data_IF_064428624144
#
_entry.id   IF_064428624144
#
_cell.length_a   1.000
_cell.length_b   1.000
_cell.length_c   1.000
_cell.angle_alpha   90.00
_cell.angle_beta   90.00
_cell.angle_gamma   90.00
#
_symmetry.space_group_name_H-M   'P 1'
#
loop_
_entity.id
_entity.type
_entity.pdbx_description
1 polymer ?
#
# COMPACT_ATOMS: atom_id res chain seq x y z
N UNK A 1 -15.77 -2.45 5.68
CA UNK A 1 -16.59 -1.24 5.36
C UNK A 1 -16.79 -0.25 7.11
N UNK A 2 -16.01 0.98 6.72
CA UNK A 2 -15.71 1.69 8.15
C UNK A 2 -17.25 2.27 8.56
N UNK A 3 -17.25 2.66 9.89
CA UNK A 3 -18.62 3.15 10.78
C UNK A 3 -18.83 4.24 9.60
N UNK A 4 -18.24 4.90 8.86
CA UNK A 4 -18.76 6.42 7.85
C UNK A 4 -19.57 6.04 7.12
N UNK A 5 -19.21 4.83 6.02
CA UNK A 5 -19.69 4.74 5.26
C UNK A 5 -20.95 3.27 5.38
N UNK A 6 -21.11 3.05 6.59
CA UNK A 6 -22.37 2.35 7.53
C UNK A 6 -23.53 3.37 7.33
N UNK A 7 -23.11 4.47 8.11
CA UNK A 7 -23.76 5.76 8.51
C UNK A 7 -24.34 6.19 7.68
N UNK A 8 -23.69 6.64 6.39
CA UNK A 8 -24.03 7.08 4.98
C UNK A 8 -25.04 6.22 4.14
N UNK A 9 -24.90 4.97 4.52
CA UNK A 9 -25.65 3.56 3.40
C UNK A 9 -27.44 3.94 4.22
N UNK A 10 -27.23 4.30 5.75
CA UNK A 10 -28.45 4.04 6.44
C UNK A 10 -29.03 5.23 6.88
N UNK A 11 -28.53 6.47 6.77
CA UNK A 11 -29.28 7.35 7.15
C UNK A 11 -29.42 8.65 6.03
N UNK A 12 -28.67 8.90 5.04
CA UNK A 12 -28.61 9.51 3.98
C UNK A 12 -28.20 11.26 4.41
N UNK A 13 -27.76 11.40 5.23
CA UNK A 13 -27.09 12.28 5.93
C UNK A 13 -26.37 13.27 5.00
N UNK A 14 -26.63 14.22 4.36
CA UNK A 14 -26.28 15.51 3.54
C UNK A 14 -25.09 15.84 4.64
N UNK A 15 -23.51 15.74 4.09
CA UNK A 15 -22.65 16.74 5.02
C UNK A 15 -21.33 15.56 5.67
N UNK A 16 -22.02 14.53 5.52
CA UNK A 16 -21.09 13.39 6.18
C UNK A 16 -19.44 13.95 5.16
N UNK A 17 -18.22 14.11 5.77
CA UNK A 17 -17.13 13.50 5.32
C UNK A 17 -16.80 12.28 4.55
N UNK A 18 -16.76 12.40 3.46
CA UNK A 18 -16.54 10.75 2.91
C UNK A 18 -14.98 10.13 3.31
N UNK A 19 -14.74 9.00 3.16
CA UNK A 19 -14.01 8.48 3.55
C UNK A 19 -12.42 8.93 2.80
N UNK A 20 -11.38 8.78 3.09
CA UNK A 20 -10.27 8.86 2.12
C UNK A 20 -9.60 7.46 2.65
N UNK A 21 -8.60 7.30 1.77
CA UNK A 21 -7.49 6.40 1.26
C UNK A 21 -6.30 6.87 1.45
N UNK A 22 -5.54 6.38 2.63
CA UNK A 22 -4.13 6.91 2.18
C UNK A 22 -3.60 5.52 1.88
N UNK A 23 -2.76 6.15 0.63
CA UNK A 23 -1.91 5.00 -0.25
C UNK A 23 -0.05 5.11 0.53
N UNK A 24 0.47 4.48 0.95
CA UNK A 24 1.80 4.97 0.69
C UNK A 24 2.86 3.54 0.25
N UNK A 25 3.60 4.25 -0.60
CA UNK A 25 5.14 3.45 -0.91
C UNK A 25 6.05 3.67 -0.11
N UNK A 26 6.79 2.45 0.61
CA UNK A 26 7.17 2.26 2.05
C UNK A 26 8.98 1.48 1.51
N UNK A 27 9.94 2.10 1.88
CA UNK A 27 11.05 1.95 1.52
C UNK A 27 11.66 0.65 2.67
N UNK A 28 12.97 0.38 2.15
CA UNK A 28 13.69 -1.00 2.90
C UNK A 28 13.53 -0.33 4.61
N UNK A 29 14.15 1.08 4.92
CA UNK A 29 14.02 1.47 6.42
C UNK A 29 12.78 2.16 6.80
N UNK A 30 11.47 1.87 6.23
CA UNK A 30 10.23 2.43 6.84
C UNK A 30 9.90 3.92 6.52
N UNK A 31 10.91 4.61 6.33
CA UNK A 31 10.59 5.55 5.08
C UNK A 31 9.83 5.35 3.89
N UNK A 32 8.72 6.63 4.05
CA UNK A 32 7.53 6.61 2.96
C UNK A 32 8.13 7.37 2.24
N UNK A 33 8.19 6.58 0.43
CA UNK A 33 8.82 7.50 -0.48
C UNK A 33 8.14 7.68 -1.36
N UNK A 34 6.40 7.41 -1.35
CA UNK A 34 5.51 8.00 -2.09
C UNK A 34 4.43 7.80 -1.34
N UNK A 35 3.46 8.94 -1.63
CA UNK A 35 2.16 9.14 -0.59
C UNK A 35 1.25 9.34 -1.99
N UNK A 36 -0.19 8.96 -1.64
CA UNK A 36 -1.04 9.29 -2.00
C UNK A 36 -3.02 9.40 -1.13
N UNK A 37 -3.35 10.93 -1.67
CA UNK A 37 -4.89 10.88 -0.75
C UNK A 37 -6.29 10.89 -1.52
N UNK A 38 -6.79 9.39 -1.30
CA UNK A 38 -8.24 9.44 -2.35
C UNK A 38 -8.96 9.51 -1.72
N UNK A 39 -10.52 9.54 -2.54
CA UNK A 39 -11.35 9.20 -2.26
C UNK A 39 -11.80 7.64 -1.46
N UNK A 40 -12.63 6.97 -1.30
CA UNK A 40 -12.91 5.83 -0.73
C UNK A 40 -12.98 4.92 -1.50
N UNK A 41 -13.67 5.46 -2.77
CA UNK A 41 -14.29 4.57 -4.00
C UNK A 41 -12.86 4.68 -4.79
N UNK A 42 -11.89 5.10 -4.80
CA UNK A 42 -10.84 5.30 -5.46
C UNK A 42 -10.08 3.48 -5.53
N UNK A 43 -9.94 2.64 -7.00
CA UNK A 43 -9.28 1.67 -6.91
C UNK A 43 -7.86 1.72 -6.43
N UNK A 44 -7.74 0.83 -5.69
CA UNK A 44 -6.23 0.55 -4.77
C UNK A 44 -5.01 0.32 -6.27
N UNK A 45 -5.79 -0.49 -6.89
CA UNK A 45 -4.42 -1.02 -8.56
C UNK A 45 -4.04 0.34 -9.04
N UNK A 46 -5.32 1.03 -9.70
CA UNK A 46 -5.01 2.30 -10.23
C UNK A 46 -4.02 3.58 -9.50
N UNK A 47 -4.15 3.21 -7.74
CA UNK A 47 -3.28 4.43 -7.14
C UNK A 47 -2.10 3.89 -7.00
N UNK A 48 -1.78 2.62 -7.05
CA UNK A 48 -0.38 1.82 -7.26
C UNK A 48 0.32 2.22 -7.99
N UNK A 49 -0.28 2.34 -8.96
CA UNK A 49 0.22 2.60 -10.53
C UNK A 49 0.94 3.77 -10.45
N UNK A 50 0.29 4.77 -9.74
CA UNK A 50 0.64 6.55 -9.81
C UNK A 50 1.95 6.56 -8.93
N UNK A 51 1.74 5.64 -7.69
CA UNK A 51 3.06 5.63 -6.49
C UNK A 51 4.24 4.87 -7.04
N UNK A 52 3.98 4.28 -8.08
CA UNK A 52 5.15 3.18 -8.83
C UNK A 52 5.50 4.49 -9.45
N UNK A 53 5.16 5.19 -10.15
CA UNK A 53 5.78 6.28 -11.13
C UNK A 53 6.68 7.18 -10.60
N UNK A 54 5.58 7.63 -9.02
CA UNK A 54 5.91 8.79 -8.31
C UNK A 54 7.68 8.86 -7.58
N UNK A 55 7.73 6.93 -7.73
CA UNK A 55 9.18 6.95 -6.41
C UNK A 55 10.26 7.10 -7.78
N UNK A 56 10.83 7.92 -6.85
CA UNK A 56 12.37 8.79 -7.73
C UNK A 56 13.42 7.67 -7.77
N UNK A 57 14.78 7.20 -8.47
CA UNK A 57 15.28 6.10 -8.33
C UNK A 57 14.84 5.20 -8.81
N UNK A 58 15.53 3.90 -8.57
CA UNK A 58 15.94 2.28 -8.84
C UNK A 58 14.54 2.13 -7.93
N UNK A 59 13.86 1.07 -8.74
CA UNK A 59 13.01 0.04 -8.20
C UNK A 59 13.46 -1.13 -7.73
N UNK A 60 14.38 -1.51 -6.66
CA UNK A 60 14.38 -3.44 -7.14
C UNK A 60 13.12 -4.11 -7.06
N UNK A 61 12.22 -3.99 -6.23
CA UNK A 61 11.08 -4.83 -6.07
C UNK A 61 9.55 -3.91 -5.56
N UNK A 62 8.61 -3.93 -6.06
CA UNK A 62 7.46 -3.82 -5.48
C UNK A 62 6.66 -4.93 -4.60
N UNK A 63 6.48 -4.45 -3.72
CA UNK A 63 6.05 -5.86 -2.58
C UNK A 63 4.76 -5.28 -2.27
N UNK A 64 3.36 -5.86 -2.16
CA UNK A 64 2.19 -5.42 -2.42
C UNK A 64 1.43 -6.66 -1.57
N UNK A 65 -0.11 -6.44 -1.00
CA UNK A 65 -1.04 -7.56 -0.98
C UNK A 65 -1.66 -8.13 -2.19
N UNK A 66 -2.41 -9.15 -2.25
CA UNK A 66 -3.21 -10.25 -3.43
C UNK A 66 -3.88 -9.15 -4.23
N UNK A 67 -4.62 -7.78 -3.47
CA UNK A 67 -5.36 -7.30 -4.10
C UNK A 67 -4.67 -6.16 -5.47
N UNK A 68 -3.34 -5.91 -5.44
CA UNK A 68 -2.85 -5.31 -5.99
C UNK A 68 -2.46 -6.79 -7.15
N UNK A 69 -2.32 -7.88 -7.57
CA UNK A 69 -2.31 -8.62 -8.19
C UNK A 69 -2.72 -8.61 -9.78
N UNK A 70 -2.42 -7.81 -10.37
CA UNK A 70 -3.25 -6.58 -11.58
C UNK A 70 -2.29 -6.87 -13.18
N UNK A 71 -1.76 -7.09 -14.12
CA UNK A 71 -1.33 -7.48 -15.03
C UNK A 71 -0.47 -5.90 -15.53
N UNK A 72 -1.11 -4.46 -15.28
CA UNK A 72 -0.67 -3.38 -15.08
C UNK A 72 0.14 -3.06 -13.68
N UNK A 73 0.47 -3.58 -12.65
CA UNK A 73 1.42 -3.77 -11.72
C UNK A 73 2.26 -4.22 -12.44
N UNK A 74 2.34 -5.19 -12.93
CA UNK A 74 3.70 -6.36 -13.13
C UNK A 74 3.67 -5.61 -14.58
N UNK A 75 3.56 -4.11 -15.15
CA UNK A 75 4.25 -3.81 -16.43
C UNK A 75 4.42 -2.77 -15.87
N UNK A 76 4.12 -2.05 -15.24
CA UNK A 76 4.72 -0.62 -14.38
C UNK A 76 5.82 -0.88 -13.28
N UNK A 77 5.89 -1.96 -12.93
CA UNK A 77 6.65 -2.39 -12.29
C UNK A 77 8.34 -2.54 -12.93
N UNK A 78 7.70 -3.85 -14.01
CA UNK A 78 8.64 -4.41 -15.11
C UNK A 78 9.59 -2.78 -16.08
N UNK A 79 8.90 -2.03 -16.49
CA UNK A 79 8.68 -0.72 -16.98
C UNK A 79 10.29 -0.02 -16.09
N UNK A 80 10.40 0.12 -15.00
CA UNK A 80 11.03 0.36 -13.78
C UNK A 80 11.90 -0.60 -13.50
N UNK A 81 12.17 -1.80 -14.41
CA UNK A 81 13.56 -2.68 -14.27
C UNK A 81 12.92 -3.60 -12.45
N UNK A 82 11.95 -3.46 -12.06
CA UNK A 82 11.63 -3.74 -10.66
C UNK A 82 10.75 -5.29 -10.88
N UNK A 83 11.11 -5.95 -9.80
CA UNK A 83 10.52 -7.51 -9.35
C UNK A 83 9.02 -7.05 -8.81
N UNK A 84 8.05 -7.87 -9.24
CA UNK A 84 6.95 -7.91 -8.51
C UNK A 84 6.79 -8.81 -7.53
N UNK A 85 6.71 -8.66 -5.99
CA UNK A 85 6.17 -9.97 -4.82
C UNK A 85 4.95 -9.57 -4.64
N UNK A 86 3.74 -9.71 -5.34
CA UNK A 86 2.50 -9.52 -4.89
C UNK A 86 1.60 -11.64 -4.89
N UNK A 87 1.39 -11.94 -3.77
CA UNK A 87 0.59 -12.99 -3.97
C UNK A 87 -0.25 -13.60 -5.09
N UNK A 88 -0.51 -14.38 -5.88
CA UNK A 88 -1.23 -14.02 -6.68
C UNK A 88 -2.98 -14.63 -5.85
N UNK A 89 -3.65 -14.43 -6.44
CA UNK A 89 -5.50 -14.52 -6.08
C UNK A 89 -5.51 -15.83 -6.29
N UNK A 90 -6.40 -16.60 -5.44
CA UNK A 90 -6.50 -17.96 -5.58
C UNK A 90 -7.27 -18.46 -6.36
N UNK A 91 -8.09 -17.81 -7.51
CA UNK A 91 -8.93 -18.19 -8.65
C UNK A 91 -8.07 -17.85 -9.91
N UNK A 92 -6.87 -17.18 -9.77
CA UNK A 92 -6.24 -16.88 -10.87
C UNK A 92 -5.64 -18.34 -11.43
N UNK A 93 -6.02 -18.04 -13.19
CA UNK A 93 -5.39 -19.02 -13.86
C UNK A 93 -4.28 -17.97 -14.95
N UNK A 94 -3.44 -19.05 -15.64
CA UNK A 94 -2.16 -18.43 -16.22
C UNK A 94 -2.95 -17.56 -17.51
N UNK A 95 -2.57 -16.75 -18.17
CA UNK A 95 -3.06 -16.05 -19.08
C UNK A 95 -3.05 -16.90 -20.26
N UNK A 96 -4.72 -17.01 -20.92
CA UNK A 96 -4.69 -17.61 -22.07
C UNK A 96 -4.73 -16.99 -23.22
N UNK A 97 -4.87 -15.60 -22.95
CA UNK A 97 -5.01 -14.23 -23.87
C UNK A 97 -4.48 -13.25 -24.19
N UNK A 98 -4.12 -12.78 -25.13
CA UNK A 98 -2.92 -11.31 -25.08
C UNK A 98 -4.16 -10.02 -24.74
N UNK A 99 -3.07 -9.10 -23.60
CA UNK A 99 -1.51 -9.04 -23.42
C UNK A 99 -1.20 -10.60 -22.31
N UNK A 100 -0.71 -10.70 -22.25
CA UNK A 100 0.33 -12.00 -21.51
C UNK A 100 1.24 -11.14 -20.61
N UNK A 101 1.33 -11.21 -19.53
CA UNK A 101 2.62 -10.99 -18.25
C UNK A 101 3.27 -11.76 -17.88
N UNK A 102 4.42 -12.35 -18.45
CA UNK A 102 5.14 -13.65 -18.35
C UNK A 102 5.32 -13.78 -16.85
N UNK A 103 5.74 -12.60 -16.12
CA UNK A 103 5.97 -11.97 -15.07
C UNK A 103 5.34 -12.56 -14.29
N UNK A 104 3.84 -12.27 -14.30
CA UNK A 104 3.03 -12.72 -13.52
C UNK A 104 2.50 -14.17 -13.95
N UNK A 105 2.45 -14.19 -14.93
CA UNK A 105 2.60 -16.40 -14.93
C UNK A 105 3.56 -16.71 -14.44
N UNK A 106 4.75 -16.69 -14.25
CA UNK A 106 5.54 -17.41 -13.80
C UNK A 106 5.58 -17.06 -12.33
N UNK A 107 4.87 -16.23 -11.62
CA UNK A 107 5.14 -15.45 -10.14
C UNK A 107 3.19 -17.29 -10.11
N UNK A 108 2.57 -16.92 -10.71
CA UNK A 108 1.51 -18.06 -10.56
C UNK A 108 1.89 -19.61 -10.74
N UNK A 109 2.57 -19.79 -11.71
CA UNK A 109 3.27 -20.79 -11.86
C UNK A 109 4.00 -21.41 -10.84
N UNK A 110 4.95 -20.29 -10.54
CA UNK A 110 6.02 -20.79 -8.98
C UNK A 110 5.13 -21.08 -7.96
N UNK A 111 3.97 -20.36 -7.55
CA UNK A 111 3.16 -20.52 -6.57
C UNK A 111 2.37 -22.00 -6.64
N UNK A 112 1.89 -22.24 -7.64
CA UNK A 112 1.30 -23.76 -7.83
C UNK A 112 2.09 -24.82 -7.78
N UNK A 113 3.78 -24.88 -8.21
CA UNK A 113 4.71 -26.12 -7.93
C UNK A 113 5.03 -25.99 -6.81
N UNK A 114 5.26 -24.75 -5.70
CA UNK A 114 5.66 -25.00 -4.60
C UNK A 114 4.79 -24.79 -3.27
N UNK A 115 3.67 -24.28 -3.47
CA UNK A 115 2.70 -23.20 -2.35
C UNK A 115 3.18 -22.11 -1.88
N UNK A 116 1.94 -21.86 -1.96
CA UNK A 116 1.29 -20.34 -1.15
C UNK A 116 2.80 -19.34 0.17
N UNK A 117 2.62 -20.67 0.84
CA UNK A 117 3.72 -20.35 2.15
C UNK A 117 4.65 -20.67 2.03
N UNK A 118 5.38 -21.08 0.89
CA UNK A 118 7.10 -21.47 0.54
C UNK A 118 7.94 -20.46 -0.15
N UNK A 119 6.36 -20.04 -1.19
CA UNK A 119 6.36 -18.69 -2.02
C UNK A 119 6.77 -17.54 -1.48
N UNK A 120 5.85 -17.20 -0.35
CA UNK A 120 5.92 -16.36 0.41
C UNK A 120 6.97 -16.00 1.27
N UNK A 121 7.79 -17.28 1.77
CA UNK A 121 9.21 -17.39 2.30
C UNK A 121 10.21 -16.84 0.98
N UNK A 122 10.21 -17.55 0.30
CA UNK A 122 11.42 -17.47 -0.60
C UNK A 122 11.04 -15.97 -1.53
N UNK A 123 9.80 -15.42 -1.93
CA UNK A 123 10.21 -14.20 -2.51
C UNK A 123 10.52 -13.20 -1.31
N UNK A 124 10.61 -13.11 -0.03
CA UNK A 124 11.18 -12.47 0.71
C UNK A 124 9.37 -11.31 0.80
N UNK A 125 8.64 -12.27 0.73
CA UNK A 125 7.20 -11.07 0.63
C UNK A 125 6.82 -11.09 2.57
N UNK A 126 7.59 -11.45 3.45
CA UNK A 126 7.72 -10.81 4.90
C UNK A 126 8.02 -9.68 4.76
N UNK A 127 8.75 -8.58 4.01
CA UNK A 127 8.33 -7.32 3.45
C UNK A 127 7.40 -6.63 3.59
N UNK A 128 6.07 -7.21 3.33
CA UNK A 128 5.06 -6.19 3.19
C UNK A 128 4.67 -6.02 4.65
N UNK A 129 5.13 -6.46 5.67
CA UNK A 129 4.77 -6.04 7.43
C UNK A 129 5.62 -4.67 7.44
N UNK A 130 6.19 -4.19 6.98
CA UNK A 130 7.15 -2.64 7.00
C UNK A 130 5.89 -1.36 6.45
N UNK A 131 4.98 -1.91 5.62
CA UNK A 131 3.88 -0.84 4.93
C UNK A 131 2.80 -0.81 6.29
N UNK A 132 2.56 -2.39 6.62
CA UNK A 132 1.82 -2.62 7.89
C UNK A 132 1.98 -1.66 8.99
N UNK A 133 3.42 -1.63 9.49
CA UNK A 133 4.39 -0.75 11.09
C UNK A 133 3.85 0.44 10.67
N UNK A 134 4.24 0.68 9.28
CA UNK A 134 4.13 2.57 8.75
C UNK A 134 2.72 2.76 9.18
N UNK A 135 1.39 2.04 8.41
CA UNK A 135 0.17 2.57 8.86
C UNK A 135 -0.26 2.48 10.17
N UNK A 136 0.53 1.66 11.45
CA UNK A 136 0.30 1.43 12.46
C UNK A 136 0.69 2.69 13.15
N UNK A 137 1.84 2.90 12.73
CA UNK A 137 2.40 4.11 13.30
C UNK A 137 1.68 5.89 12.97
N UNK A 138 1.06 5.74 11.71
CA UNK A 138 0.42 6.72 11.41
C UNK A 138 -0.74 6.72 12.31
N UNK A 139 -1.32 6.04 12.01
CA UNK A 139 -2.73 5.72 13.33
C UNK A 139 -2.33 6.24 14.51
N UNK A 140 -1.19 5.80 15.25
CA UNK A 140 -1.27 5.69 16.83
C UNK A 140 -0.60 6.85 17.20
N UNK A 141 0.09 8.02 15.97
CA UNK A 141 0.73 9.34 16.58
C UNK A 141 0.19 10.21 15.92
N UNK A 142 -0.46 10.13 14.28
CA UNK A 142 -0.91 11.39 13.35
C UNK A 142 -2.19 11.01 14.46
N UNK A 143 -3.02 10.10 14.29
CA UNK A 143 -4.80 9.75 14.54
C UNK A 143 -5.19 8.92 13.08
N UNK A 144 -6.15 8.89 12.83
CA UNK A 144 -7.04 8.22 11.71
C UNK A 144 -8.10 9.27 11.04
N UNK A 145 -8.07 10.41 11.47
CA UNK A 145 -8.97 11.70 11.14
C UNK A 145 -8.01 12.57 10.51
N UNK A 146 -8.85 13.37 9.45
CA UNK A 146 -8.35 14.46 8.54
C UNK A 146 -8.99 15.67 9.30
N UNK A 147 -8.03 16.95 9.29
CA UNK A 147 -8.72 18.02 10.14
C UNK A 147 -9.11 18.97 9.37
N UNK A 148 -8.47 19.18 8.40
CA UNK A 148 -8.56 19.76 7.43
C UNK A 148 -9.87 19.99 6.73
N UNK A 149 -10.44 20.94 5.98
CA UNK A 149 -11.99 21.10 5.14
C UNK A 149 -11.87 20.71 3.55
N UNK A 150 -10.70 21.98 3.35
CA UNK A 150 -11.01 21.56 2.13
C UNK A 150 -10.11 20.09 1.61
N UNK A 151 -10.19 19.99 -0.04
CA UNK A 151 -9.61 18.82 -0.71
C UNK A 151 -7.86 18.72 -0.31
N UNK A 152 -7.82 20.11 -1.10
CA UNK A 152 -6.55 20.69 -0.86
C UNK A 152 -5.92 20.25 0.36
N UNK A 153 -6.05 21.08 1.30
CA UNK A 153 -6.01 21.36 3.11
C UNK A 153 -5.89 19.28 3.23
N UNK A 154 -6.51 18.56 2.94
CA UNK A 154 -6.36 17.38 3.19
C UNK A 154 -5.36 16.88 2.80
N UNK A 155 -4.79 17.12 1.56
CA UNK A 155 -4.09 16.41 0.78
C UNK A 155 -2.39 16.82 1.75
N UNK A 156 -2.40 18.16 1.75
CA UNK A 156 -1.53 18.76 2.66
C UNK A 156 -0.84 17.80 3.81
N UNK A 157 -2.04 17.90 4.71
CA UNK A 157 -2.25 17.60 6.09
C UNK A 157 -2.06 15.97 6.05
N UNK A 158 -1.90 15.01 5.18
CA UNK A 158 -1.64 13.64 4.87
C UNK A 158 0.26 13.75 4.32
N UNK A 159 0.41 14.83 3.84
CA UNK A 159 1.30 14.77 2.86
C UNK A 159 2.74 15.32 4.25
N UNK A 160 2.22 16.58 5.19
CA UNK A 160 3.02 16.87 6.28
C UNK A 160 3.22 15.73 7.24
N UNK A 161 1.86 15.02 7.95
CA UNK A 161 2.11 13.72 8.24
C UNK A 161 3.08 12.86 7.56
N UNK A 162 3.35 12.09 6.78
CA UNK A 162 4.18 11.46 6.50
C UNK A 162 5.55 12.09 6.35
N UNK A 163 5.67 13.35 6.49
CA UNK A 163 6.96 13.89 7.18
C UNK A 163 7.32 13.81 8.27
N UNK A 164 6.47 13.98 8.93
CA UNK A 164 6.87 13.97 10.49
C UNK A 164 7.27 12.48 10.35
N UNK A 165 6.43 11.02 10.27
CA UNK A 165 6.90 9.98 10.57
C UNK A 165 8.38 9.72 9.92
N UNK A 166 8.45 10.28 8.81
CA UNK A 166 9.93 9.92 7.79
C UNK A 166 10.87 10.81 9.31
N UNK A 167 11.09 11.77 9.24
CA UNK A 167 11.70 12.46 10.34
C UNK A 167 12.19 12.00 11.66
N UNK A 168 11.07 11.62 12.45
CA UNK A 168 10.85 10.38 13.27
C UNK A 168 11.54 9.39 13.12
N UNK A 169 11.26 8.67 11.84
CA UNK A 169 12.27 7.25 11.55
C UNK A 169 13.34 7.88 10.95
N UNK A 170 14.12 8.48 10.43
CA UNK A 170 15.32 9.18 10.50
C UNK A 170 16.40 9.33 11.63
N UNK A 171 15.54 9.98 12.74
CA UNK A 171 16.36 10.37 14.33
C UNK A 171 16.25 9.32 14.55
N UNK A 172 15.86 8.36 14.51
CA UNK A 172 15.52 6.53 15.36
C UNK A 172 14.18 6.53 16.12
N UNK A 173 14.17 5.53 16.46
CA UNK A 173 12.80 5.13 17.11
C UNK A 173 12.76 5.14 18.92
N UNK A 174 11.82 5.86 19.29
CA UNK A 174 12.18 5.98 20.58
C UNK A 174 12.46 4.57 21.38
N UNK A 175 13.46 4.41 22.38
CA UNK A 175 13.24 3.54 23.00
C UNK A 175 12.20 3.38 23.71
N UNK A 176 11.43 2.43 23.97
CA UNK A 176 10.64 2.22 24.72
C UNK A 176 10.53 1.18 25.86
N UNK A 177 10.37 0.95 26.93
CA UNK A 177 10.28 -0.17 28.36
C UNK A 177 9.28 0.28 28.86
N UNK A 178 8.73 -1.16 29.48
CA UNK A 178 7.85 -1.45 30.49
C UNK A 178 8.06 -1.04 31.67
N UNK A 179 7.28 0.22 32.16
CA UNK A 179 7.58 0.77 33.48
C UNK A 179 6.30 -0.63 34.48
N UNK A 180 7.04 -1.17 35.09
CA UNK A 180 6.63 -1.83 35.87
C UNK A 180 5.59 -1.24 37.04
N UNK A 181 4.21 -1.40 36.92
CA UNK A 181 3.27 -1.66 37.92
C UNK A 181 3.34 -1.98 39.51
#
# INVERSE_FOLDING_TARGET
>A
MGEGEWARAKHGVRGTRGWKKLHLAVDRSGVIIAEALTQGHVDDATTALHLIDAVDGDIASVTADGAYDSIAIYDAAGARGATVVVPPTNTLTVSRRRPRSTARDRTITKVRAIGRRRWKKASGYHRQARVENVFFRYKSIIGDGLRARSPAGQGTEAVLACNILNQMTQRGRPASYAIGR
#
